data_IF_681703312634
#
_entry.id   IF_681703312634
#
_cell.length_a   1.000
_cell.length_b   1.000
_cell.length_c   1.000
_cell.angle_alpha   90.00
_cell.angle_beta   90.00
_cell.angle_gamma   90.00
#
_symmetry.space_group_name_H-M   'P 1'
#
loop_
_entity.id
_entity.type
_entity.pdbx_description
1 polymer ?
#
# COMPACT_ATOMS: atom_id res chain seq x y z
N UNK A 1 8.79 -4.13 -15.65
CA UNK A 1 8.38 -2.74 -16.29
C UNK A 1 7.13 -2.55 -15.83
N UNK A 2 6.71 -1.60 -15.39
CA UNK A 2 5.76 -0.75 -14.59
C UNK A 2 4.25 -0.89 -15.78
N UNK A 3 3.45 -2.00 -15.65
CA UNK A 3 2.22 -1.79 -16.62
C UNK A 3 1.54 -0.34 -16.26
N UNK A 4 1.90 0.54 -17.04
CA UNK A 4 1.44 2.20 -16.84
C UNK A 4 -0.21 1.64 -17.25
N UNK A 5 -0.92 2.32 -15.74
CA UNK A 5 -2.43 2.05 -15.49
C UNK A 5 -2.80 2.91 -16.02
N UNK A 6 -4.17 2.60 -16.86
CA UNK A 6 -5.01 4.03 -17.18
C UNK A 6 -5.28 4.69 -16.62
N UNK A 7 -5.06 4.94 -15.39
CA UNK A 7 -5.43 5.81 -13.98
C UNK A 7 -4.15 6.66 -13.85
N UNK A 8 -3.08 6.49 -14.35
CA UNK A 8 -1.68 7.14 -14.33
C UNK A 8 -1.66 8.66 -14.91
N UNK A 9 -2.40 8.87 -15.70
CA UNK A 9 -3.23 10.15 -16.31
C UNK A 9 -3.53 11.15 -15.57
N UNK A 10 -3.93 10.68 -14.56
CA UNK A 10 -4.91 11.63 -13.82
C UNK A 10 -4.18 11.62 -12.22
N UNK A 11 -3.02 10.78 -12.09
CA UNK A 11 -2.39 10.99 -11.05
C UNK A 11 -1.68 12.58 -10.42
N UNK A 12 -1.08 13.53 -11.24
CA UNK A 12 -1.07 14.76 -10.96
C UNK A 12 -2.22 15.35 -10.78
N UNK A 13 -3.65 15.50 -11.00
CA UNK A 13 -4.90 16.02 -10.87
C UNK A 13 -5.09 15.29 -9.35
N UNK A 14 -4.85 13.85 -9.71
CA UNK A 14 -5.52 13.42 -7.79
C UNK A 14 -4.57 13.80 -6.78
N UNK A 15 -3.74 14.19 -6.84
CA UNK A 15 -2.58 14.24 -6.08
C UNK A 15 -2.74 15.35 -4.86
N UNK A 16 -3.66 16.25 -5.03
CA UNK A 16 -4.03 16.94 -3.73
C UNK A 16 -4.80 15.96 -3.03
N UNK A 17 -5.89 15.33 -3.11
CA UNK A 17 -6.56 14.20 -2.84
C UNK A 17 -5.80 13.33 -2.22
N UNK A 18 -4.74 12.71 -2.63
CA UNK A 18 -3.98 12.05 -2.37
C UNK A 18 -3.18 12.24 -1.01
N UNK A 19 -2.49 13.43 -1.07
CA UNK A 19 -1.63 13.98 0.09
C UNK A 19 -2.83 14.12 1.05
N UNK A 20 -4.20 14.75 0.96
CA UNK A 20 -4.99 14.90 1.60
C UNK A 20 -5.66 13.80 2.77
N UNK A 21 -5.67 12.85 1.81
CA UNK A 21 -6.15 11.45 2.73
C UNK A 21 -4.96 10.43 3.22
N UNK A 22 -3.49 10.73 2.61
CA UNK A 22 -2.37 10.61 3.21
C UNK A 22 -2.17 11.17 4.80
N UNK A 23 -2.73 12.45 4.96
CA UNK A 23 -2.35 13.32 6.22
C UNK A 23 -3.48 13.20 6.87
N UNK A 24 -4.55 12.64 6.78
CA UNK A 24 -5.85 12.37 6.95
C UNK A 24 -5.30 10.79 8.09
N UNK A 25 -5.24 10.16 7.16
CA UNK A 25 -4.53 8.67 8.08
C UNK A 25 -3.39 8.87 8.74
N UNK A 26 -2.49 9.95 8.45
CA UNK A 26 -1.15 10.10 9.62
C UNK A 26 -1.57 10.26 10.93
N UNK A 27 -3.11 11.19 11.15
CA UNK A 27 -4.06 12.11 12.08
C UNK A 27 -4.57 10.88 13.03
N UNK A 28 -4.80 10.01 12.31
CA UNK A 28 -5.07 8.35 13.01
C UNK A 28 -4.46 7.38 13.27
N UNK A 29 -2.81 7.83 13.37
CA UNK A 29 -1.87 7.12 14.01
C UNK A 29 -1.30 6.63 13.00
N UNK A 30 -1.97 6.18 11.61
CA UNK A 30 -1.09 4.76 10.80
C UNK A 30 -0.88 5.67 9.45
N UNK A 31 1.12 5.50 10.41
CA UNK A 31 2.38 6.55 10.12
C UNK A 31 2.34 5.69 8.44
N UNK A 32 2.30 4.53 8.42
CA UNK A 32 3.58 3.62 7.10
C UNK A 32 2.70 3.82 6.08
N UNK A 33 1.42 4.62 5.99
CA UNK A 33 0.74 5.14 4.76
C UNK A 33 1.74 6.35 3.68
N UNK A 34 1.77 6.09 2.44
CA UNK A 34 2.53 6.76 1.97
C UNK A 34 1.51 6.80 0.26
N UNK A 35 1.90 8.47 -0.24
CA UNK A 35 1.10 8.31 -1.36
C UNK A 35 1.23 7.60 -2.36
N UNK A 36 2.30 6.58 -2.49
CA UNK A 36 2.80 5.27 -3.51
C UNK A 36 1.78 4.26 -3.19
N UNK A 37 1.82 3.52 -1.63
CA UNK A 37 1.01 2.58 -0.82
C UNK A 37 -0.55 3.01 -1.33
N UNK A 38 -0.49 3.94 -1.12
CA UNK A 38 -2.22 4.60 -1.05
C UNK A 38 -3.08 4.85 -3.18
N UNK A 39 -1.92 4.80 -3.88
CA UNK A 39 -1.81 4.63 -5.14
C UNK A 39 -2.17 3.58 -5.68
N UNK A 40 -1.43 2.82 -4.82
CA UNK A 40 -1.19 0.86 -4.99
C UNK A 40 -2.22 0.37 -4.44
N UNK A 41 -2.99 0.85 -3.37
CA UNK A 41 -4.32 0.35 -3.55
C UNK A 41 -5.46 0.55 -4.25
N UNK A 42 -5.44 1.65 -4.37
CA UNK A 42 -6.22 2.24 -5.54
C UNK A 42 -7.00 1.31 -6.69
N UNK A 43 -5.70 1.64 -7.32
CA UNK A 43 -5.53 0.82 -8.72
C UNK A 43 -5.30 -0.46 -8.79
N UNK A 44 -5.02 -1.30 -7.76
CA UNK A 44 -5.54 -2.68 -7.15
C UNK A 44 -6.37 -3.09 -6.88
N UNK A 45 -7.60 -2.70 -6.20
CA UNK A 45 -8.41 -2.99 -5.27
C UNK A 45 -9.73 -2.29 -5.58
N UNK A 46 -9.32 -0.77 -5.76
CA UNK A 46 -10.82 -0.14 -5.77
C UNK A 46 -10.93 0.27 -7.64
N UNK A 47 -9.82 0.48 -7.91
CA UNK A 47 -9.98 0.40 -9.59
C UNK A 47 -9.88 -0.61 -10.79
N UNK A 48 -9.92 -1.76 -9.78
CA UNK A 48 -9.61 -2.94 -10.71
C UNK A 48 -10.22 -3.32 -12.30
N UNK A 49 -11.25 -2.74 -12.03
CA UNK A 49 -12.18 -2.15 -13.27
C UNK A 49 -11.93 -1.08 -14.09
N UNK A 50 -11.19 -1.41 -15.11
CA UNK A 50 -10.83 0.27 -15.66
C UNK A 50 -12.07 0.82 -16.25
N UNK A 51 -12.44 1.98 -15.74
CA UNK A 51 -13.72 2.43 -16.46
C UNK A 51 -12.89 3.72 -17.90
N UNK A 52 -13.34 3.51 -18.58
CA UNK A 52 -12.81 4.22 -20.08
C UNK A 52 -12.64 5.45 -20.23
N UNK A 53 -13.38 6.39 -19.38
CA UNK A 53 -13.71 7.83 -18.99
C UNK A 53 -14.66 8.18 -18.01
N UNK A 54 -13.99 7.71 -16.87
CA UNK A 54 -14.12 8.59 -15.26
C UNK A 54 -13.76 9.89 -14.78
N UNK A 55 -15.19 10.00 -14.76
CA UNK A 55 -15.33 11.70 -14.07
C UNK A 55 -14.08 12.24 -12.96
N UNK A 56 -13.20 13.19 -12.93
CA UNK A 56 -12.32 13.54 -11.84
C UNK A 56 -12.67 13.54 -10.51
N UNK A 57 -13.84 13.88 -10.63
CA UNK A 57 -14.53 14.15 -9.31
C UNK A 57 -15.09 12.85 -8.77
N UNK A 58 -15.61 12.18 -9.68
CA UNK A 58 -15.44 10.54 -8.85
C UNK A 58 -14.06 9.97 -8.69
N UNK A 59 -12.96 10.39 -9.19
CA UNK A 59 -12.02 9.57 -8.71
C UNK A 59 -11.21 10.15 -7.44
N UNK A 60 -11.92 11.58 -7.28
CA UNK A 60 -11.46 12.45 -5.92
C UNK A 60 -12.24 11.54 -5.23
N UNK A 61 -13.33 11.56 -5.17
CA UNK A 61 -14.27 10.89 -3.82
C UNK A 61 -13.79 9.66 -3.75
N UNK A 62 -13.85 8.78 -5.02
CA UNK A 62 -13.00 7.52 -4.26
C UNK A 62 -12.24 7.36 -3.61
N UNK A 63 -11.23 8.24 -3.31
CA UNK A 63 -9.64 8.46 -2.73
C UNK A 63 -10.24 8.99 -1.15
N UNK A 64 -11.34 10.03 -1.03
CA UNK A 64 -11.41 10.48 0.17
C UNK A 64 -12.64 9.48 0.80
N UNK A 65 -13.17 8.62 0.49
CA UNK A 65 -13.74 7.33 0.83
C UNK A 65 -12.89 6.75 1.27
N UNK A 66 -11.79 6.39 0.98
CA UNK A 66 -11.04 5.20 1.46
C UNK A 66 -11.16 5.26 2.84
N UNK A 67 -11.80 3.87 3.61
CA UNK A 67 -11.45 3.68 4.88
C UNK A 67 -10.25 3.54 5.76
N UNK A 68 -9.69 3.84 6.59
CA UNK A 68 -8.12 3.67 7.20
C UNK A 68 -8.21 1.59 7.51
N UNK A 69 -9.11 1.10 7.86
CA UNK A 69 -9.50 -0.29 8.20
C UNK A 69 -9.17 -1.25 6.58
N UNK A 70 -9.83 -0.94 5.91
CA UNK A 70 -10.10 -1.38 4.34
C UNK A 70 -9.14 -1.33 3.88
N UNK A 71 -8.22 -0.41 3.59
CA UNK A 71 -6.52 -0.21 3.29
C UNK A 71 -5.85 -0.43 3.92
N UNK A 72 -5.59 -1.31 5.24
CA UNK A 72 -4.61 -1.85 6.32
C UNK A 72 -5.08 -3.18 5.80
N UNK A 73 -6.01 -3.89 5.93
CA UNK A 73 -6.50 -4.85 5.59
C UNK A 73 -6.03 -5.65 4.37
N UNK A 74 -6.23 -4.99 3.20
CA UNK A 74 -5.19 -5.02 1.95
C UNK A 74 -3.98 -5.17 2.34
N UNK A 75 -3.52 -4.06 2.41
CA UNK A 75 -1.67 -3.99 2.78
C UNK A 75 -1.40 -5.26 4.24
N UNK A 76 -2.08 -5.38 4.80
CA UNK A 76 -1.40 -6.70 5.23
C UNK A 76 -1.49 -7.69 4.82
N UNK A 77 -2.71 -8.35 3.87
CA UNK A 77 -2.85 -9.13 2.58
C UNK A 77 -1.94 -9.15 1.58
N UNK A 78 -1.31 -8.12 1.11
CA UNK A 78 -0.39 -7.83 0.20
C UNK A 78 1.09 -7.81 0.27
N UNK A 79 1.36 -7.66 2.25
CA UNK A 79 2.61 -8.23 2.59
C UNK A 79 2.94 -9.52 2.84
N UNK A 80 1.78 -10.15 2.85
CA UNK A 80 1.79 -12.12 3.35
C UNK A 80 1.47 -12.77 2.00
N UNK A 81 1.53 -11.59 0.09
CA UNK A 81 1.53 -12.16 -0.71
C UNK A 81 3.44 -11.73 -1.15
N UNK A 82 3.65 -10.85 -0.35
CA UNK A 82 5.02 -10.72 -0.87
C UNK A 82 5.95 -12.10 -1.36
N UNK A 83 6.71 -12.20 -2.37
CA UNK A 83 8.03 -13.39 -2.66
C UNK A 83 8.17 -13.46 -0.80
N UNK A 84 9.32 -12.84 -0.39
CA UNK A 84 9.99 -13.26 0.63
C UNK A 84 8.94 -13.51 1.97
N UNK A 85 7.45 -14.01 1.93
CA UNK A 85 6.69 -14.39 3.10
C UNK A 85 6.50 -15.91 3.03
N UNK A 86 7.79 -16.31 2.12
CA UNK A 86 7.12 -17.92 2.42
C UNK A 86 8.49 -18.91 1.64
N UNK A 87 9.34 -17.82 1.60
CA UNK A 87 10.76 -18.36 1.11
C UNK A 87 10.94 -19.23 2.52
N UNK A 88 11.78 -20.48 2.15
CA UNK A 88 11.95 -21.21 3.56
C UNK A 88 13.43 -20.45 4.25
N UNK A 89 13.51 -20.13 5.17
CA UNK A 89 14.95 -19.22 5.53
C UNK A 89 16.11 -20.40 4.88
N UNK A 90 17.50 -19.87 4.97
CA UNK A 90 18.23 -20.70 4.50
C UNK A 90 18.71 -21.18 5.79
N UNK A 91 19.52 -22.36 6.23
CA UNK A 91 20.29 -23.07 7.06
C UNK A 91 21.08 -22.33 7.94
N UNK A 92 21.51 -21.22 7.25
CA UNK A 92 22.36 -20.56 8.05
C UNK A 92 21.54 -19.05 8.78
N UNK A 93 20.55 -18.77 7.88
CA UNK A 93 19.89 -17.67 8.93
C UNK A 93 18.95 -18.63 10.21
N UNK A 94 18.37 -19.65 9.88
CA UNK A 94 17.68 -20.34 10.71
C UNK A 94 18.95 -20.73 12.18
N UNK A 95 19.77 -21.15 11.68
CA UNK A 95 21.12 -21.23 12.91
C UNK A 95 21.32 -19.50 13.96
N UNK A 96 21.09 -18.48 13.19
CA UNK A 96 21.20 -17.39 13.70
C UNK A 96 20.16 -17.44 14.67
N UNK A 97 19.30 -17.36 14.27
CA UNK A 97 17.50 -17.49 15.26
C UNK A 97 18.14 -18.20 16.78
N UNK A 98 18.45 -19.27 16.66
CA UNK A 98 18.27 -20.17 17.81
C UNK A 98 20.10 -19.85 18.28
N UNK A 99 20.77 -18.81 18.08
CA UNK A 99 22.11 -18.28 18.78
C UNK A 99 21.36 -17.89 20.14
N UNK A 100 22.20 -18.40 21.46
CA UNK A 100 21.75 -17.67 22.73
C UNK A 100 22.22 -16.42 22.37
N UNK A 101 21.80 -15.09 23.12
CA UNK A 101 21.92 -13.69 23.07
C UNK A 101 23.32 -13.76 24.06
N UNK A 102 24.35 -13.18 23.31
CA UNK A 102 25.63 -13.20 23.66
C UNK A 102 25.46 -12.18 25.05
N UNK A 103 25.76 -12.33 26.33
CA UNK A 103 25.12 -11.35 27.29
C UNK A 103 26.86 -10.76 27.40
N UNK A 104 26.40 -9.32 26.62
CA UNK A 104 28.26 -8.87 27.12
C UNK A 104 28.10 -8.24 28.54
N UNK A 105 29.19 -8.87 29.04
CA UNK A 105 30.11 -8.15 29.73
C UNK A 105 31.08 -7.06 29.67
#
# INVERSE_FOLDING_TARGET
MMDKHPYDTYYRNLLPALVSKVEEFKLFDYHTVSIQTLWHYLTKKKWEIVQEKPAVSKLVSDILSVKPGDYMSFTQVSAYKSPEWGTPLSDEEMTKLFEPRKNSV
#
